data_IF_916377301004
#
_entry.id   IF_916377301004
#
_cell.length_a   1.000
_cell.length_b   1.000
_cell.length_c   1.000
_cell.angle_alpha   90.00
_cell.angle_beta   90.00
_cell.angle_gamma   90.00
#
_symmetry.space_group_name_H-M   'P 1'
#
loop_
_entity.id
_entity.type
_entity.pdbx_description
1 polymer ?
#
# COMPACT_ATOMS: atom_id res chain seq x y z
N UNK A 1 -12.52 -11.24 11.54
CA UNK A 1 -12.83 -10.78 9.92
C UNK A 1 -12.02 -12.15 9.21
N UNK A 2 -12.77 -13.47 8.44
CA UNK A 2 -11.99 -14.12 7.67
C UNK A 2 -12.63 -14.23 6.32
N UNK A 3 -11.37 -13.75 5.46
CA UNK A 3 -11.46 -13.34 4.18
C UNK A 3 -12.61 -14.95 3.52
N UNK A 4 -13.52 -14.12 2.47
CA UNK A 4 -14.22 -15.05 1.44
C UNK A 4 -13.41 -15.80 0.34
N UNK A 5 -11.96 -15.00 0.43
CA UNK A 5 -11.63 -15.01 -0.72
C UNK A 5 -9.76 -15.56 -0.60
N UNK A 6 -9.59 -16.33 -0.47
CA UNK A 6 -8.13 -16.81 -0.75
C UNK A 6 -7.33 -16.73 -2.25
N UNK A 7 -6.53 -15.73 -2.41
CA UNK A 7 -6.37 -15.57 -3.42
C UNK A 7 -5.12 -14.56 -3.69
N UNK A 8 -4.01 -15.17 -4.27
CA UNK A 8 -2.79 -14.34 -4.21
C UNK A 8 -2.87 -13.54 -5.55
N UNK A 9 -1.92 -12.31 -5.42
CA UNK A 9 -2.05 -11.37 -6.44
C UNK A 9 -0.61 -11.53 -6.68
N UNK A 10 0.00 -11.39 -7.63
CA UNK A 10 1.09 -10.97 -8.85
C UNK A 10 1.36 -10.34 -8.52
N UNK A 11 0.45 -9.32 -8.86
CA UNK A 11 0.98 -7.37 -8.64
C UNK A 11 -0.06 -6.26 -7.76
N UNK A 12 0.06 -5.54 -7.37
CA UNK A 12 -0.70 -4.48 -6.94
C UNK A 12 -0.42 -3.23 -7.07
N UNK A 13 -1.54 -2.62 -7.51
CA UNK A 13 -1.10 -1.02 -8.10
C UNK A 13 -2.21 -0.29 -7.53
N UNK A 14 -1.34 0.92 -6.33
CA UNK A 14 -2.34 1.98 -6.41
C UNK A 14 -2.21 3.47 -6.58
N UNK A 15 -3.35 3.93 -7.46
CA UNK A 15 -3.25 5.05 -7.60
C UNK A 15 -3.50 6.15 -6.78
N UNK A 16 -2.95 7.28 -6.69
CA UNK A 16 -1.94 8.37 -5.69
C UNK A 16 -1.80 7.91 -4.38
N UNK A 17 -0.84 6.78 -4.87
CA UNK A 17 0.31 5.82 -4.14
C UNK A 17 0.58 7.05 -2.33
N UNK A 18 0.25 8.21 -2.68
CA UNK A 18 1.05 9.44 -1.41
C UNK A 18 -0.38 8.53 -0.41
N UNK A 19 -1.80 8.21 -0.98
CA UNK A 19 -2.20 8.21 0.40
C UNK A 19 -2.18 6.73 0.97
N UNK A 20 -1.16 5.70 0.93
CA UNK A 20 -0.77 4.62 1.89
C UNK A 20 0.81 5.22 2.33
N UNK A 21 1.07 6.08 2.44
CA UNK A 21 2.37 6.38 2.60
C UNK A 21 2.66 5.96 4.07
N UNK A 22 1.51 6.36 5.06
CA UNK A 22 1.29 6.19 6.62
C UNK A 22 1.78 4.70 7.06
N UNK A 23 2.67 4.28 7.48
CA UNK A 23 2.55 2.69 8.13
C UNK A 23 1.26 2.52 9.16
N UNK A 24 1.08 3.00 9.67
CA UNK A 24 -0.10 2.82 10.35
C UNK A 24 -1.45 2.55 10.09
N UNK A 25 -1.85 3.34 9.43
CA UNK A 25 -3.31 3.64 8.81
C UNK A 25 -3.54 2.12 8.30
N UNK A 26 -5.09 1.83 8.33
CA UNK A 26 -6.13 1.11 7.88
C UNK A 26 -5.23 0.11 6.59
N UNK A 27 -5.42 1.47 5.48
CA UNK A 27 -5.05 1.54 4.12
C UNK A 27 -3.61 0.86 3.79
N UNK A 28 -2.60 1.23 4.47
CA UNK A 28 -1.44 0.41 4.14
C UNK A 28 -1.07 -0.93 4.48
N UNK A 29 -2.19 -0.97 5.61
CA UNK A 29 -1.91 -2.24 6.06
C UNK A 29 -2.73 -3.20 5.88
N UNK A 30 -4.03 -2.64 4.82
CA UNK A 30 -4.59 -3.58 3.96
C UNK A 30 -3.95 -3.88 2.78
N UNK A 31 -3.37 -2.70 2.22
CA UNK A 31 -2.26 -3.46 0.97
C UNK A 31 -1.16 -4.12 1.16
N UNK A 32 -0.23 -3.98 2.53
CA UNK A 32 0.87 -4.75 3.08
C UNK A 32 0.11 -6.14 2.96
N UNK A 33 -0.96 -6.49 3.71
CA UNK A 33 -1.62 -7.89 3.80
C UNK A 33 -1.97 -8.32 2.58
N UNK A 34 -1.57 -8.06 1.48
CA UNK A 34 -1.86 -8.43 0.05
C UNK A 34 -0.23 -9.24 -0.28
N UNK A 35 0.29 -8.85 0.34
CA UNK A 35 1.79 -9.43 0.30
C UNK A 35 2.17 -10.20 -1.33
N UNK A 36 1.98 -9.41 -2.23
CA UNK A 36 2.38 -9.67 -4.08
C UNK A 36 3.63 -9.64 -4.05
N UNK A 37 4.50 -10.46 -5.02
CA UNK A 37 5.93 -10.45 -5.04
C UNK A 37 6.10 -8.85 -6.08
N UNK A 38 5.39 -7.94 -6.46
CA UNK A 38 5.35 -6.52 -6.86
C UNK A 38 4.17 -5.73 -6.49
N UNK A 39 4.49 -4.49 -6.35
CA UNK A 39 4.31 -3.49 -5.97
C UNK A 39 4.40 -1.71 -6.57
N UNK A 40 3.44 -1.36 -7.01
CA UNK A 40 3.43 -0.08 -7.83
C UNK A 40 2.57 1.00 -7.26
N UNK A 41 3.25 1.59 -6.90
CA UNK A 41 2.66 3.27 -6.37
C UNK A 41 2.93 4.19 -7.40
N UNK A 42 1.48 4.17 -7.83
CA UNK A 42 1.70 5.97 -8.96
C UNK A 42 1.06 6.88 -8.38
N UNK A 43 1.74 8.04 -8.38
CA UNK A 43 1.41 9.30 -7.60
C UNK A 43 2.23 10.49 -8.14
N UNK A 44 1.43 11.29 -8.63
CA UNK A 44 1.23 12.72 -9.13
C UNK A 44 2.16 14.07 -7.96
N UNK A 45 1.57 13.56 -7.10
CA UNK A 45 2.46 13.85 -5.42
C UNK A 45 3.27 12.58 -4.70
N UNK A 46 4.45 12.73 -5.00
CA UNK A 46 5.07 12.39 -4.39
C UNK A 46 5.59 12.82 -2.77
N UNK A 47 5.93 12.39 -1.86
CA UNK A 47 6.09 12.95 -0.66
C UNK A 47 7.39 14.05 -0.22
N UNK A 48 6.97 15.46 -0.26
CA UNK A 48 7.86 16.36 -0.63
C UNK A 48 8.64 16.85 1.27
N UNK A 49 7.87 16.52 2.32
CA UNK A 49 7.52 17.00 3.76
C UNK A 49 8.14 16.20 4.96
N UNK A 50 8.50 14.57 4.75
CA UNK A 50 8.32 14.07 6.03
C UNK A 50 10.05 13.08 5.97
N UNK A 51 11.41 13.46 6.15
CA UNK A 51 12.57 12.58 6.42
C UNK A 51 12.67 12.22 7.24
N UNK A 52 11.29 11.31 8.19
CA UNK A 52 11.72 10.81 9.92
C UNK A 52 11.11 9.44 9.50
N UNK A 53 11.81 8.29 10.64
CA UNK A 53 10.89 7.12 10.40
C UNK A 53 9.87 6.45 11.25
N UNK A 54 9.66 6.20 11.20
CA UNK A 54 8.08 5.67 12.56
C UNK A 54 7.26 4.85 11.25
#
# INVERSE_FOLDING_TARGET
>A
YKPRITCSFTRVSCNKGHSVKTLIIRQHQAVAFLSPPLYWFLTATPIWNQDYPL
#
